data_IF_118031754732
#
_entry.id   IF_118031754732
#
_cell.length_a   1.000
_cell.length_b   1.000
_cell.length_c   1.000
_cell.angle_alpha   90.00
_cell.angle_beta   90.00
_cell.angle_gamma   90.00
#
_symmetry.space_group_name_H-M   'P 1'
#
loop_
_entity.id
_entity.type
_entity.pdbx_description
1 polymer ?
#
# COMPACT_ATOMS: atom_id res chain seq x y z
N UNK A 1 -3.56 32.59 13.87
CA UNK A 1 -4.84 32.21 13.56
C UNK A 1 -4.68 32.99 12.07
N UNK A 2 -4.72 32.20 10.94
CA UNK A 2 -4.86 32.25 9.70
C UNK A 2 -4.43 31.60 8.87
N UNK A 3 -4.80 30.05 8.70
CA UNK A 3 -4.52 29.36 7.30
C UNK A 3 -5.87 29.11 6.66
N UNK A 4 -6.82 29.86 5.87
CA UNK A 4 -7.16 29.31 4.52
C UNK A 4 -8.59 28.09 4.82
N UNK A 5 -9.39 28.95 4.83
CA UNK A 5 -11.10 28.38 4.18
C UNK A 5 -10.89 28.46 2.51
N UNK A 6 -10.42 27.13 2.06
CA UNK A 6 -10.15 26.96 0.61
C UNK A 6 -11.09 26.12 0.14
N UNK A 7 -12.08 25.80 0.28
CA UNK A 7 -12.90 25.24 -0.18
C UNK A 7 -13.20 24.85 -1.78
N UNK A 8 -11.68 24.28 -2.62
CA UNK A 8 -11.57 23.39 -3.25
C UNK A 8 -12.28 22.19 -3.41
N UNK A 9 -13.02 21.93 -4.02
CA UNK A 9 -14.00 20.72 -4.12
C UNK A 9 -13.42 19.36 -5.10
N UNK A 10 -12.06 18.98 -3.66
CA UNK A 10 -11.61 17.59 -4.31
C UNK A 10 -12.26 16.50 -3.53
N UNK A 11 -12.68 15.97 -4.46
CA UNK A 11 -13.58 14.52 -4.44
C UNK A 11 -13.64 13.14 -3.08
N UNK A 12 -11.85 13.54 -2.69
CA UNK A 12 -11.21 12.98 -1.70
C UNK A 12 -10.25 13.90 -0.51
N UNK A 13 -10.43 13.39 0.68
CA UNK A 13 -9.58 14.45 1.64
C UNK A 13 -8.43 13.93 1.55
N UNK A 14 -6.86 14.72 1.91
CA UNK A 14 -5.22 14.46 1.92
C UNK A 14 -5.12 13.22 2.33
N UNK A 15 -5.94 12.73 3.57
CA UNK A 15 -5.49 11.47 4.33
C UNK A 15 -6.15 10.57 3.41
N UNK A 16 -7.20 10.26 2.79
CA UNK A 16 -7.95 9.33 2.23
C UNK A 16 -6.51 9.13 1.01
N UNK A 17 -6.24 10.36 0.19
CA UNK A 17 -5.64 10.56 -0.37
C UNK A 17 -4.17 9.44 -0.16
N UNK A 18 -3.71 9.77 0.68
CA UNK A 18 -2.09 9.30 1.36
C UNK A 18 -2.57 7.75 1.65
N UNK A 19 -3.96 7.23 2.15
CA UNK A 19 -3.96 5.89 2.85
C UNK A 19 -4.03 4.89 1.09
N UNK A 20 -5.10 5.95 -0.03
CA UNK A 20 -4.99 5.01 -1.60
C UNK A 20 -3.48 4.92 -2.06
N UNK A 21 -2.89 5.84 -1.83
CA UNK A 21 -1.59 6.35 -2.38
C UNK A 21 -0.50 4.46 -1.36
N UNK A 22 -0.93 4.64 -0.55
CA UNK A 22 0.10 3.55 0.21
C UNK A 22 -0.43 2.26 0.01
N UNK A 23 -1.81 2.27 -0.37
CA UNK A 23 -2.74 0.88 -0.92
C UNK A 23 -2.10 0.67 -2.14
N UNK A 24 -2.42 1.51 -2.83
CA UNK A 24 -1.92 1.34 -4.55
C UNK A 24 -0.22 0.74 -4.55
N UNK A 25 0.65 1.55 -4.02
CA UNK A 25 2.32 1.29 -3.67
C UNK A 25 2.40 -0.37 -3.38
N UNK A 26 1.73 -0.67 -2.50
CA UNK A 26 1.73 -2.24 -1.59
C UNK A 26 0.99 -3.09 -2.74
N UNK A 27 0.07 -2.93 -3.00
CA UNK A 27 -0.28 -4.14 -4.65
C UNK A 27 0.73 -4.03 -5.25
N UNK A 28 1.17 -2.85 -5.67
CA UNK A 28 1.92 -3.07 -6.99
C UNK A 28 3.61 -3.39 -7.27
N UNK A 29 3.52 -3.74 -5.21
CA UNK A 29 4.62 -4.22 -4.86
C UNK A 29 4.77 -5.66 -4.53
N UNK A 30 3.15 -6.37 -4.59
CA UNK A 30 2.81 -7.52 -4.32
C UNK A 30 2.72 -8.42 -5.48
N UNK A 31 2.50 -7.50 -6.89
CA UNK A 31 3.19 -7.94 -8.04
C UNK A 31 4.01 -8.13 -8.59
N UNK A 32 4.92 -7.27 -8.18
CA UNK A 32 5.87 -7.13 -8.87
C UNK A 32 6.84 -8.33 -8.14
N UNK A 33 6.95 -8.73 -6.76
CA UNK A 33 7.11 -9.94 -6.08
C UNK A 33 7.30 -10.86 -7.23
N UNK A 34 6.09 -11.61 -7.66
CA UNK A 34 5.98 -12.46 -8.36
C UNK A 34 6.68 -12.89 -9.57
N UNK A 35 7.35 -11.67 -10.50
CA UNK A 35 8.99 -11.74 -11.30
C UNK A 35 10.24 -11.63 -10.42
N UNK A 36 9.68 -11.10 -9.21
CA UNK A 36 11.64 -11.39 -8.62
C UNK A 36 11.43 -12.39 -7.75
N UNK A 37 10.87 -13.11 -7.84
CA UNK A 37 10.75 -14.28 -6.80
C UNK A 37 10.96 -15.79 -8.27
N UNK A 38 10.11 -15.58 -9.54
CA UNK A 38 10.69 -15.76 -10.47
C UNK A 38 12.32 -15.70 -11.18
N UNK A 39 13.03 -14.33 -10.96
CA UNK A 39 14.38 -14.04 -11.52
C UNK A 39 15.12 -14.50 -10.15
N UNK A 40 14.59 -14.79 -9.17
CA UNK A 40 15.66 -15.61 -7.72
C UNK A 40 15.84 -16.95 -8.35
N UNK A 41 14.82 -17.62 -8.76
CA UNK A 41 14.52 -19.09 -9.29
C UNK A 41 15.29 -19.68 -10.57
N UNK A 42 15.15 -18.41 -11.16
CA UNK A 42 16.07 -18.92 -13.08
C UNK A 42 17.82 -18.22 -12.33
N UNK A 43 17.99 -17.56 -11.55
CA UNK A 43 19.16 -17.63 -10.99
C UNK A 43 19.78 -18.25 -10.14
N UNK A 44 18.80 -19.50 -9.73
CA UNK A 44 18.76 -20.82 -8.77
C UNK A 44 19.36 -20.41 -7.10
N UNK A 45 18.71 -18.74 -6.87
CA UNK A 45 19.47 -18.00 -5.73
C UNK A 45 18.16 -18.16 -4.62
N UNK A 46 18.17 -19.81 -4.08
CA UNK A 46 17.12 -20.01 -2.80
C UNK A 46 16.90 -19.08 -1.90
N UNK A 47 18.03 -18.47 -1.18
CA UNK A 47 18.00 -17.38 -0.31
C UNK A 47 17.01 -15.74 -0.87
N UNK A 48 17.45 -15.97 -1.93
CA UNK A 48 16.42 -14.59 -2.45
C UNK A 48 15.32 -14.94 -2.87
N UNK A 49 14.51 -16.28 -3.33
CA UNK A 49 13.25 -16.98 -3.30
C UNK A 49 12.65 -16.47 -2.03
N UNK A 50 12.81 -17.13 -0.81
CA UNK A 50 12.79 -17.10 0.49
C UNK A 50 12.65 -15.80 1.04
N UNK A 51 13.49 -14.57 0.50
CA UNK A 51 13.47 -13.35 1.07
C UNK A 51 12.11 -12.64 0.37
N UNK A 52 12.07 -12.77 -0.99
CA UNK A 52 10.82 -12.03 -1.60
C UNK A 52 9.61 -12.81 -1.46
N UNK A 53 9.54 -14.23 -1.33
CA UNK A 53 8.17 -14.53 -0.28
C UNK A 53 8.10 -14.03 0.94
N UNK A 54 8.87 -14.12 1.70
CA UNK A 54 8.25 -13.33 2.83
C UNK A 54 8.32 -11.69 2.64
N UNK A 55 8.93 -10.83 1.69
CA UNK A 55 8.43 -9.58 1.59
C UNK A 55 6.92 -9.27 1.05
N UNK A 56 6.28 -10.30 0.21
CA UNK A 56 5.44 -10.45 -0.63
C UNK A 56 4.19 -10.73 0.60
N UNK A 57 4.76 -11.57 1.63
CA UNK A 57 3.60 -12.05 2.49
C UNK A 57 3.33 -10.92 3.31
N UNK A 58 4.32 -10.05 3.81
CA UNK A 58 4.63 -9.23 4.92
C UNK A 58 3.96 -7.60 3.97
N UNK A 59 3.70 -7.59 2.86
CA UNK A 59 3.51 -6.33 1.97
C UNK A 59 1.39 -6.92 2.12
N UNK A 60 0.98 -8.06 1.55
CA UNK A 60 -0.28 -8.35 1.58
C UNK A 60 -0.71 -8.16 3.20
N UNK A 61 -0.18 -8.39 4.15
CA UNK A 61 -0.70 -8.31 5.38
C UNK A 61 -0.98 -6.70 5.65
N UNK A 62 -0.40 -6.04 5.52
CA UNK A 62 -0.31 -4.40 5.51
C UNK A 62 -0.87 -3.68 4.83
N UNK A 63 -1.22 -4.28 3.31
CA UNK A 63 -2.23 -4.02 2.48
C UNK A 63 -3.55 -4.43 3.04
N UNK A 64 -3.93 -5.09 3.84
CA UNK A 64 -4.74 -5.40 4.35
C UNK A 64 -5.55 -4.59 5.85
N UNK A 65 -4.59 -4.20 5.97
CA UNK A 65 -4.50 -3.35 7.84
C UNK A 65 -4.40 -1.91 7.06
N UNK A 66 -3.96 -1.43 5.85
CA UNK A 66 -4.59 -0.23 5.25
C UNK A 66 -5.45 -0.07 5.02
N UNK A 67 -6.26 -0.88 4.11
CA UNK A 67 -7.46 -0.82 3.54
C UNK A 67 -8.27 -1.03 4.64
N UNK A 68 -8.63 -1.35 6.23
CA UNK A 68 -9.19 -1.39 6.93
C UNK A 68 -8.87 0.06 7.64
N UNK A 69 -7.71 0.63 8.00
CA UNK A 69 -7.82 1.63 8.28
C UNK A 69 -8.75 2.95 6.55
N UNK A 70 -8.33 2.76 5.65
CA UNK A 70 -9.32 3.48 5.08
C UNK A 70 -10.43 3.61 5.13
N UNK A 71 -11.54 2.55 5.23
CA UNK A 71 -12.57 2.03 5.31
C UNK A 71 -12.60 2.82 6.57
N UNK A 72 -12.28 3.04 7.61
CA UNK A 72 -12.53 3.96 8.91
C UNK A 72 -13.04 5.02 8.17
N UNK A 73 -11.88 5.70 7.49
CA UNK A 73 -11.01 7.27 7.44
C UNK A 73 -12.67 7.16 6.35
N UNK A 74 -12.76 6.70 5.43
CA UNK A 74 -14.11 6.83 4.55
C UNK A 74 -15.62 7.17 5.41
N UNK A 75 -15.85 6.38 6.55
CA UNK A 75 -16.60 6.53 7.22
C UNK A 75 -16.96 7.39 7.82
N UNK A 76 -15.64 7.92 8.53
CA UNK A 76 -15.77 8.48 9.64
C UNK A 76 -14.94 9.67 9.44
N UNK A 77 -14.53 10.22 8.19
CA UNK A 77 -13.68 11.25 8.02
C UNK A 77 -12.99 11.88 8.90
N UNK A 78 -12.22 11.31 10.10
CA UNK A 78 -10.91 11.83 10.70
C UNK A 78 -11.19 10.35 11.86
N UNK A 79 -10.44 9.56 12.28
CA UNK A 79 -10.33 9.12 13.72
C UNK A 79 -9.60 9.95 14.45
#
# INVERSE_FOLDING_TARGET
>A
MAESNGNSQQPISDLEYDFLTVLHNKAEAVRAYETYIQDAQEANSQPCVELFQKLRQSEMEQAQEIRHHLQEVMQHGKM
#
